data_IF_194951938356
#
_entry.id   IF_194951938356
#
_cell.length_a   1.000
_cell.length_b   1.000
_cell.length_c   1.000
_cell.angle_alpha   90.00
_cell.angle_beta   90.00
_cell.angle_gamma   90.00
#
_symmetry.space_group_name_H-M   'P 1'
#
loop_
_entity.id
_entity.type
_entity.pdbx_description
1 polymer ?
#
# COMPACT_ATOMS: atom_id res chain seq x y z
N UNK A 1 -23.26 -21.14 20.09
CA UNK A 1 -23.97 -20.18 20.04
C UNK A 1 -24.81 -19.39 21.24
N UNK A 2 -24.34 -19.39 22.36
CA UNK A 2 -25.14 -19.18 23.99
C UNK A 2 -24.60 -17.59 23.68
N UNK A 3 -23.63 -17.25 22.93
CA UNK A 3 -22.73 -16.06 22.74
C UNK A 3 -23.90 -15.02 21.19
N UNK A 4 -24.17 -15.76 20.79
CA UNK A 4 -25.21 -15.38 19.53
C UNK A 4 -26.31 -14.93 20.53
N UNK A 5 -27.23 -15.75 21.09
CA UNK A 5 -28.25 -15.43 22.10
C UNK A 5 -28.08 -13.97 22.90
N UNK A 6 -26.93 -13.72 23.68
CA UNK A 6 -26.86 -12.95 24.48
C UNK A 6 -26.51 -11.24 23.67
N UNK A 7 -25.91 -11.75 22.51
CA UNK A 7 -26.11 -10.39 21.53
C UNK A 7 -26.82 -10.09 21.08
N UNK A 8 -28.42 -11.23 20.93
CA UNK A 8 -29.78 -10.59 20.53
C UNK A 8 -30.53 -10.09 21.72
N UNK A 9 -29.64 -10.09 22.81
CA UNK A 9 -30.38 -8.92 23.88
C UNK A 9 -29.07 -8.14 24.38
N UNK A 10 -28.34 -7.91 24.25
CA UNK A 10 -27.23 -7.17 24.71
C UNK A 10 -26.77 -6.30 23.36
N UNK A 11 -26.82 -6.50 22.53
CA UNK A 11 -26.60 -5.88 21.06
C UNK A 11 -24.45 -6.14 21.24
N UNK A 12 -24.30 -6.88 22.13
CA UNK A 12 -22.53 -7.25 22.46
C UNK A 12 -22.48 -8.29 22.36
N UNK A 13 -21.12 -8.60 21.77
CA UNK A 13 -20.45 -10.16 21.64
C UNK A 13 -19.13 -10.42 22.17
N UNK A 14 -18.21 -10.58 22.74
CA UNK A 14 -17.02 -11.07 23.33
C UNK A 14 -16.25 -11.86 22.02
N UNK A 15 -15.52 -11.33 21.59
CA UNK A 15 -14.64 -12.22 20.32
C UNK A 15 -13.15 -12.21 20.63
N UNK A 16 -12.22 -13.60 20.07
CA UNK A 16 -11.55 -13.64 20.67
C UNK A 16 -11.00 -15.14 20.14
N UNK A 17 -9.70 -15.42 19.93
CA UNK A 17 -8.62 -16.08 19.10
C UNK A 17 -9.43 -17.54 19.30
N UNK A 18 -10.10 -18.07 20.19
CA UNK A 18 -9.99 -19.33 20.37
C UNK A 18 -11.56 -19.49 20.46
N UNK A 19 -12.56 -18.30 20.07
CA UNK A 19 -13.77 -18.70 19.97
C UNK A 19 -14.09 -18.00 17.99
N UNK A 20 -13.09 -17.57 17.58
CA UNK A 20 -14.08 -16.50 16.37
C UNK A 20 -14.38 -17.19 15.45
N UNK A 21 -13.55 -18.22 15.16
CA UNK A 21 -13.91 -19.34 14.00
C UNK A 21 -15.41 -20.16 14.40
N UNK A 22 -15.47 -20.79 15.63
CA UNK A 22 -16.90 -21.48 15.67
C UNK A 22 -17.94 -20.23 15.39
N UNK A 23 -18.00 -19.02 16.15
CA UNK A 23 -18.56 -17.61 16.17
C UNK A 23 -19.03 -17.59 14.61
N UNK A 24 -18.45 -17.19 13.51
CA UNK A 24 -18.07 -17.12 12.43
C UNK A 24 -19.07 -18.18 11.85
N UNK A 25 -18.76 -19.21 12.22
CA UNK A 25 -19.76 -20.35 11.23
C UNK A 25 -20.92 -20.26 11.79
N UNK A 26 -21.09 -19.95 12.84
CA UNK A 26 -22.24 -20.32 13.45
C UNK A 26 -23.48 -19.00 12.87
N UNK A 27 -22.37 -17.90 12.88
CA UNK A 27 -22.78 -16.26 12.65
C UNK A 27 -23.43 -16.45 11.43
N UNK A 28 -22.59 -17.19 10.50
CA UNK A 28 -22.84 -17.29 8.86
C UNK A 28 -24.35 -18.63 8.98
N UNK A 29 -24.01 -19.49 9.45
CA UNK A 29 -25.02 -20.41 9.14
C UNK A 29 -26.39 -19.98 9.68
N UNK A 30 -26.76 -18.79 11.18
CA UNK A 30 -27.63 -18.44 11.42
C UNK A 30 -27.87 -17.27 11.03
N UNK A 31 -27.04 -16.57 9.73
CA UNK A 31 -27.10 -15.08 9.11
C UNK A 31 -27.58 -13.96 9.78
N UNK A 32 -26.27 -13.75 10.88
CA UNK A 32 -26.17 -13.05 11.80
C UNK A 32 -24.92 -12.14 11.25
N UNK A 33 -25.43 -11.52 10.29
CA UNK A 33 -25.08 -10.40 9.24
C UNK A 33 -23.37 -9.27 10.31
N UNK A 34 -23.72 -8.83 10.94
CA UNK A 34 -23.46 -8.13 12.15
C UNK A 34 -22.43 -8.60 12.57
N UNK A 35 -22.40 -9.63 13.04
CA UNK A 35 -21.31 -10.80 14.19
C UNK A 35 -20.03 -11.33 13.19
N UNK A 36 -20.86 -11.29 12.10
CA UNK A 36 -20.36 -12.30 10.38
C UNK A 36 -19.14 -10.97 10.61
N UNK A 37 -19.53 -9.93 10.21
CA UNK A 37 -18.55 -8.95 10.03
C UNK A 37 -17.95 -8.72 10.72
N UNK A 38 -18.13 -8.59 12.06
CA UNK A 38 -17.37 -8.30 13.13
C UNK A 38 -16.32 -9.41 13.37
N UNK A 39 -16.48 -10.54 13.48
CA UNK A 39 -15.49 -11.79 13.21
C UNK A 39 -14.32 -11.55 12.08
N UNK A 40 -15.07 -11.28 10.87
CA UNK A 40 -14.26 -10.97 9.74
C UNK A 40 -13.31 -10.20 9.78
N UNK A 41 -13.48 -9.22 10.22
CA UNK A 41 -12.27 -8.11 10.91
C UNK A 41 -11.88 -8.20 11.57
N UNK A 42 -12.13 -8.88 12.92
CA UNK A 42 -11.33 -9.67 14.12
C UNK A 42 -10.32 -10.27 13.14
N UNK A 43 -10.22 -11.11 12.54
CA UNK A 43 -9.74 -11.98 11.86
C UNK A 43 -8.76 -11.32 10.96
N UNK A 44 -9.09 -10.49 9.93
CA UNK A 44 -8.06 -9.07 9.59
C UNK A 44 -7.06 -8.65 10.38
N UNK A 45 -7.81 -8.22 11.71
CA UNK A 45 -6.39 -7.67 12.42
C UNK A 45 -5.27 -8.68 12.76
N UNK A 46 -6.08 -9.67 12.77
CA UNK A 46 -5.09 -11.32 13.34
C UNK A 46 -4.41 -11.76 12.47
N UNK A 47 -4.16 -10.96 10.92
CA UNK A 47 -3.37 -11.88 9.84
C UNK A 47 -2.18 -11.85 10.48
N UNK A 48 -1.27 -12.64 9.74
CA UNK A 48 0.34 -13.01 9.76
C UNK A 48 0.59 -13.55 8.92
N UNK A 49 1.77 -13.70 8.15
CA UNK A 49 2.22 -14.32 7.40
C UNK A 49 2.61 -15.86 7.84
N UNK A 50 2.02 -16.19 9.24
CA UNK A 50 2.25 -17.73 9.67
C UNK A 50 0.64 -18.27 9.45
N UNK A 51 -0.20 -17.90 9.49
CA UNK A 51 -1.87 -18.06 9.00
C UNK A 51 -2.48 -17.88 8.27
N UNK A 52 -1.90 -16.97 7.55
CA UNK A 52 -2.01 -16.13 6.06
C UNK A 52 -2.85 -17.15 5.11
N UNK A 53 -2.03 -18.13 4.76
CA UNK A 53 -2.55 -19.55 4.31
C UNK A 53 -3.74 -20.09 4.58
N UNK A 54 -3.56 -20.68 5.94
CA UNK A 54 -4.50 -21.24 6.64
C UNK A 54 -6.26 -20.29 6.38
N UNK A 55 -5.75 -19.07 7.02
CA UNK A 55 -7.03 -18.37 7.00
C UNK A 55 -7.84 -17.87 5.08
N UNK A 56 -6.76 -17.83 4.06
CA UNK A 56 -7.21 -18.09 2.96
C UNK A 56 -7.87 -19.31 2.78
N UNK A 57 -7.43 -20.57 2.97
CA UNK A 57 -8.04 -21.48 2.72
C UNK A 57 -9.47 -21.78 2.98
N UNK A 58 -9.24 -21.33 4.44
CA UNK A 58 -10.63 -20.93 5.63
C UNK A 58 -11.63 -20.33 4.91
N UNK A 59 -11.68 -19.21 4.60
CA UNK A 59 -12.21 -17.93 3.47
C UNK A 59 -12.80 -18.47 2.90
N UNK A 60 -11.74 -19.35 1.45
CA UNK A 60 -12.27 -20.16 0.48
C UNK A 60 -13.96 -20.81 0.47
N UNK A 61 -13.33 -21.65 1.39
CA UNK A 61 -14.18 -22.82 1.99
C UNK A 61 -15.64 -21.83 1.79
N UNK A 62 -15.72 -21.44 3.02
CA UNK A 62 -16.87 -20.65 3.61
C UNK A 62 -17.21 -18.88 2.51
N UNK A 63 -16.69 -19.25 1.66
CA UNK A 63 -16.94 -18.28 0.38
C UNK A 63 -16.62 -16.60 1.59
N UNK A 64 -15.67 -16.52 1.80
CA UNK A 64 -15.60 -15.22 3.02
C UNK A 64 -15.01 -14.41 1.44
N UNK A 65 -15.16 -13.66 1.04
CA UNK A 65 -14.13 -12.74 -0.07
C UNK A 65 -13.21 -11.61 0.70
N UNK A 66 -13.82 -10.84 1.17
CA UNK A 66 -12.72 -10.16 1.77
C UNK A 66 -12.03 -10.24 2.75
N UNK A 67 -11.89 -11.62 3.50
CA UNK A 67 -10.85 -12.19 4.54
C UNK A 67 -10.25 -12.67 3.51
N UNK A 68 -10.67 -13.19 2.22
CA UNK A 68 -9.83 -14.17 1.66
C UNK A 68 -8.85 -13.24 0.66
N UNK A 69 -9.55 -12.03 0.20
CA UNK A 69 -8.68 -11.18 -0.81
C UNK A 69 -7.37 -10.40 0.31
N UNK A 70 -7.93 -10.12 1.33
CA UNK A 70 -6.60 -9.63 2.89
C UNK A 70 -5.59 -11.02 2.73
N UNK A 71 -5.80 -12.01 3.15
CA UNK A 71 -5.11 -13.13 3.20
C UNK A 71 -4.19 -13.40 2.31
N UNK A 72 -5.04 -13.57 1.07
CA UNK A 72 -4.32 -13.80 -0.31
C UNK A 72 -3.23 -12.36 -0.37
N UNK A 73 -3.59 -10.94 -0.41
CA UNK A 73 -2.95 -9.69 -0.24
C UNK A 73 -1.48 -10.37 0.51
N UNK A 74 -1.74 -10.99 1.89
CA UNK A 74 -0.35 -10.48 2.81
C UNK A 74 0.48 -11.76 2.10
N UNK A 75 0.04 -12.80 1.55
CA UNK A 75 0.58 -13.79 1.02
C UNK A 75 1.51 -13.27 -0.30
N UNK A 76 0.50 -12.32 -1.32
CA UNK A 76 1.20 -11.94 -2.52
C UNK A 76 2.44 -10.96 -1.86
N UNK A 77 2.47 -10.37 -1.06
CA UNK A 77 3.43 -9.22 -0.32
C UNK A 77 4.39 -9.71 0.61
N UNK A 78 4.26 -10.74 1.06
CA UNK A 78 5.34 -11.37 1.98
C UNK A 78 5.53 -12.54 1.83
N UNK A 79 5.74 -13.03 0.29
CA UNK A 79 6.19 -14.42 -0.15
C UNK A 79 7.58 -14.71 0.09
N UNK A 80 8.52 -13.92 0.38
CA UNK A 80 10.03 -14.41 1.04
C UNK A 80 9.50 -15.21 2.78
N UNK A 81 8.86 -14.58 3.10
CA UNK A 81 8.41 -15.06 4.67
C UNK A 81 7.40 -16.14 4.59
N UNK A 82 6.70 -15.67 4.19
CA UNK A 82 5.48 -16.79 3.84
C UNK A 82 5.86 -18.62 3.83
N UNK A 83 7.03 -18.81 2.76
CA UNK A 83 7.89 -19.56 2.15
C UNK A 83 8.42 -20.31 3.06
N UNK A 84 8.60 -19.39 4.66
CA UNK A 84 9.59 -19.98 5.58
C UNK A 84 8.62 -21.00 6.79
N UNK A 85 7.15 -20.83 6.29
CA UNK A 85 6.25 -21.17 7.30
C UNK A 85 5.98 -22.68 7.72
N UNK A 86 5.42 -23.26 8.43
CA UNK A 86 4.85 -24.59 8.38
C UNK A 86 3.71 -25.06 7.41
N UNK A 87 2.46 -23.62 7.53
CA UNK A 87 1.60 -23.62 6.28
C UNK A 87 1.78 -24.05 4.79
N UNK A 88 3.02 -23.10 4.54
CA UNK A 88 3.43 -23.69 2.80
C UNK A 88 4.18 -25.02 2.64
N UNK A 89 4.02 -25.51 3.78
CA UNK A 89 4.72 -26.96 3.08
C UNK A 89 3.27 -27.53 2.76
N UNK A 90 1.69 -27.45 3.18
CA UNK A 90 0.87 -28.42 2.91
C UNK A 90 0.25 -27.97 2.20
N UNK A 91 0.58 -26.92 1.70
CA UNK A 91 0.22 -25.97 0.57
C UNK A 91 -0.47 -26.87 -0.82
N UNK A 92 -1.55 -26.63 -1.01
CA UNK A 92 -2.01 -27.42 -2.19
C UNK A 92 -1.78 -26.68 -3.63
N UNK A 93 -1.24 -27.98 -5.32
CA UNK A 93 -0.83 -27.44 -6.21
C UNK A 93 -1.32 -26.46 -6.76
N UNK A 94 -2.71 -26.41 -6.62
CA UNK A 94 -3.60 -25.59 -7.73
C UNK A 94 -3.42 -24.12 -6.84
N UNK A 95 -3.30 -23.63 -5.47
CA UNK A 95 -3.15 -22.43 -4.72
C UNK A 95 -1.94 -22.15 -5.46
N UNK A 96 -0.63 -23.30 -5.06
CA UNK A 96 0.84 -22.53 -5.49
C UNK A 96 0.66 -22.17 -6.36
N UNK A 97 -0.01 -22.48 -7.76
CA UNK A 97 0.11 -22.45 -9.06
C UNK A 97 -0.60 -20.96 -9.05
N UNK A 98 -1.41 -20.84 -8.17
CA UNK A 98 -2.11 -19.04 -8.38
C UNK A 98 -1.31 -18.32 -7.99
N UNK A 99 -0.72 -18.34 -7.17
CA UNK A 99 0.90 -17.25 -6.43
C UNK A 99 1.47 -17.14 -7.53
N UNK A 100 2.20 -18.25 -8.16
CA UNK A 100 3.10 -18.01 -9.13
C UNK A 100 2.82 -17.21 -10.45
N UNK A 101 1.65 -17.57 -10.95
CA UNK A 101 0.64 -17.20 -12.08
C UNK A 101 0.81 -15.45 -11.74
N UNK A 102 0.57 -15.40 -10.45
CA UNK A 102 0.16 -13.50 -10.15
C UNK A 102 1.46 -12.85 -10.35
N UNK A 103 0.76 -11.61 -11.00
CA UNK A 103 1.48 -10.78 -11.39
C UNK A 103 1.85 -9.48 -10.47
N UNK A 104 0.77 -9.77 -9.17
CA UNK A 104 1.50 -9.07 -7.77
C UNK A 104 1.54 -9.44 -6.81
N UNK A 105 2.70 -10.75 -7.02
CA UNK A 105 3.71 -11.92 -6.34
C UNK A 105 4.83 -10.41 -6.30
N UNK A 106 4.59 -9.64 -5.19
CA UNK A 106 6.32 -9.30 -4.60
C UNK A 106 7.11 -10.22 -4.21
N UNK A 107 8.37 -10.44 -4.60
CA UNK A 107 9.50 -10.80 -4.77
C UNK A 107 10.87 -10.05 -4.92
N UNK A 108 12.49 -9.45 -4.20
CA UNK A 108 13.30 -9.15 -4.59
C UNK A 108 13.54 -9.80 -6.06
N UNK A 109 13.44 -11.28 -6.43
CA UNK A 109 13.86 -11.45 -7.52
C UNK A 109 13.73 -13.16 -8.35
N UNK A 110 13.21 -13.13 -8.99
CA UNK A 110 12.52 -14.03 -9.71
C UNK A 110 13.55 -15.49 -8.86
N UNK A 111 14.69 -15.49 -8.48
CA UNK A 111 15.19 -16.27 -7.88
C UNK A 111 14.85 -17.31 -6.63
N UNK A 112 13.93 -16.22 -5.30
CA UNK A 112 13.29 -16.40 -4.71
C UNK A 112 11.64 -17.54 -5.17
N UNK A 113 11.31 -16.96 -6.07
CA UNK A 113 10.13 -17.97 -6.90
C UNK A 113 10.35 -19.75 -7.15
N UNK A 114 11.53 -19.46 -7.76
CA UNK A 114 12.21 -20.72 -8.54
C UNK A 114 12.50 -21.54 -6.89
N UNK A 115 13.15 -20.80 -5.74
CA UNK A 115 13.51 -21.88 -4.46
C UNK A 115 12.10 -22.05 -4.31
N UNK A 116 11.00 -21.49 -4.12
CA UNK A 116 9.63 -21.61 -3.55
C UNK A 116 9.41 -23.19 -3.96
N UNK A 117 9.51 -23.05 -5.08
CA UNK A 117 8.60 -24.44 -6.16
C UNK A 117 9.69 -25.65 -5.61
N UNK A 118 11.15 -25.31 -5.50
CA UNK A 118 12.42 -26.48 -4.83
C UNK A 118 11.93 -26.55 -3.39
N UNK A 119 11.75 -25.67 -2.80
CA UNK A 119 11.53 -25.97 -1.26
C UNK A 119 10.16 -26.92 -1.00
N UNK A 120 9.26 -26.73 -2.01
CA UNK A 120 7.83 -27.20 -1.69
C UNK A 120 7.84 -28.48 -1.77
N UNK A 121 8.76 -29.01 -3.17
CA UNK A 121 8.55 -30.30 -3.59
C UNK A 121 9.44 -31.36 -3.04
N UNK A 122 11.18 -30.58 -2.46
CA UNK A 122 11.99 -30.90 -1.10
C UNK A 122 10.84 -31.52 -0.17
N UNK A 123 9.65 -31.03 0.21
CA UNK A 123 8.99 -31.46 1.48
C UNK A 123 8.46 -32.82 1.37
N UNK A 124 8.13 -33.24 0.17
CA UNK A 124 7.54 -34.17 -0.41
C UNK A 124 7.95 -34.83 -1.71
N UNK A 125 9.03 -35.57 -1.93
CA UNK A 125 9.43 -35.55 -3.48
C UNK A 125 9.05 -36.73 -3.89
N UNK A 126 8.32 -37.41 -3.06
CA UNK A 126 7.44 -38.88 -4.05
C UNK A 126 6.54 -38.51 -4.16
N UNK A 127 5.58 -37.80 -3.96
CA UNK A 127 4.52 -37.54 -4.39
C UNK A 127 4.46 -36.06 -5.29
N UNK A 128 5.74 -35.14 -5.08
CA UNK A 128 5.17 -33.57 -6.09
C UNK A 128 6.21 -33.76 -7.22
N UNK A 129 7.50 -34.53 -7.67
CA UNK A 129 8.28 -34.49 -8.76
C UNK A 129 7.85 -34.67 -9.76
N UNK A 130 6.25 -34.97 -10.19
CA UNK A 130 5.76 -35.44 -11.11
C UNK A 130 5.18 -33.58 -11.58
N UNK A 131 5.05 -32.81 -10.83
CA UNK A 131 4.45 -31.40 -10.77
C UNK A 131 5.54 -30.60 -10.61
N UNK A 132 6.98 -30.93 -10.82
CA UNK A 132 7.77 -30.00 -10.86
C UNK A 132 7.55 -29.17 -12.03
N UNK A 133 7.82 -30.24 -13.18
CA UNK A 133 7.66 -28.82 -14.86
C UNK A 133 6.92 -28.11 -15.42
N UNK A 134 5.22 -28.26 -14.45
CA UNK A 134 4.08 -27.49 -14.34
C UNK A 134 4.64 -25.95 -13.75
N UNK A 135 5.34 -26.37 -12.75
CA UNK A 135 5.38 -25.34 -11.50
C UNK A 135 6.57 -24.10 -12.01
N UNK A 136 7.53 -25.02 -12.07
CA UNK A 136 8.74 -24.84 -12.72
C UNK A 136 8.33 -23.73 -14.47
N UNK A 137 7.34 -23.75 -14.93
CA UNK A 137 6.83 -23.57 -16.01
C UNK A 137 6.28 -21.96 -15.80
N UNK A 138 6.18 -21.17 -14.57
CA UNK A 138 5.10 -20.62 -14.10
C UNK A 138 5.94 -19.57 -13.75
N UNK A 139 7.61 -20.17 -13.46
CA UNK A 139 8.21 -19.26 -13.30
C UNK A 139 9.09 -18.35 -14.39
N UNK A 140 8.93 -17.21 -13.78
CA UNK A 140 9.35 -15.34 -15.16
C UNK A 140 10.76 -15.85 -16.16
N UNK A 141 11.32 -16.92 -16.44
CA UNK A 141 12.97 -17.24 -16.61
C UNK A 141 13.96 -16.19 -17.22
N UNK A 142 13.46 -14.93 -17.73
CA UNK A 142 13.91 -14.03 -18.07
C UNK A 142 14.60 -12.80 -17.12
N UNK A 143 13.63 -13.01 -15.99
CA UNK A 143 14.16 -12.20 -14.38
C UNK A 143 15.09 -13.24 -13.68
N UNK A 144 14.99 -14.21 -14.26
CA UNK A 144 16.27 -14.76 -13.17
C UNK A 144 17.68 -14.59 -13.48
N UNK A 145 18.56 -14.37 -12.25
CA UNK A 145 19.92 -14.29 -12.44
C UNK A 145 20.80 -15.38 -12.28
N UNK A 146 21.63 -14.51 -13.47
CA UNK A 146 22.52 -15.64 -14.12
C UNK A 146 23.56 -15.96 -13.08
N UNK A 147 24.08 -15.45 -12.03
CA UNK A 147 24.42 -16.09 -10.47
C UNK A 147 23.62 -16.90 -9.82
N UNK A 148 22.40 -16.97 -9.81
CA UNK A 148 21.58 -17.86 -9.35
C UNK A 148 21.75 -19.39 -9.97
N UNK A 149 21.65 -19.12 -11.86
CA UNK A 149 21.33 -20.08 -12.50
C UNK A 149 22.91 -20.61 -12.63
N UNK A 150 24.10 -20.02 -11.71
CA UNK A 150 25.43 -20.73 -11.61
C UNK A 150 25.15 -22.03 -10.92
N UNK A 151 24.72 -21.26 -9.55
CA UNK A 151 24.63 -21.70 -8.06
C UNK A 151 24.04 -22.88 -8.73
N UNK A 152 22.79 -23.12 -9.05
CA UNK A 152 22.26 -24.16 -9.56
C UNK A 152 22.71 -25.33 -10.10
N UNK A 153 23.89 -24.91 -11.10
CA UNK A 153 24.66 -26.07 -12.05
C UNK A 153 25.72 -26.56 -11.65
N UNK A 154 26.44 -25.43 -10.23
CA UNK A 154 27.08 -26.53 -9.46
C UNK A 154 26.92 -27.18 -8.14
N UNK A 155 25.14 -26.87 -8.12
CA UNK A 155 24.81 -27.55 -7.00
C UNK A 155 24.62 -29.04 -7.26
N UNK A 156 23.93 -29.06 -8.71
CA UNK A 156 23.31 -30.28 -9.47
C UNK A 156 24.85 -31.20 -9.55
N UNK A 157 26.05 -30.51 -10.10
CA UNK A 157 27.22 -31.73 -10.22
C UNK A 157 27.71 -32.28 -8.89
N UNK A 158 27.32 -31.37 -7.92
CA UNK A 158 28.04 -31.65 -6.71
C UNK A 158 26.88 -32.96 -5.82
N UNK A 159 26.00 -33.29 -6.24
CA UNK A 159 24.48 -34.02 -5.09
C UNK A 159 25.02 -35.59 -5.26
N UNK A 160 25.53 -35.68 -6.82
CA UNK A 160 25.57 -36.78 -7.75
C UNK A 160 24.30 -37.21 -8.07
N UNK A 161 23.86 -38.29 -8.91
CA UNK A 161 22.59 -38.55 -9.97
C UNK A 161 21.53 -39.58 -8.68
N UNK A 162 21.75 -39.81 -7.65
CA UNK A 162 21.14 -40.38 -6.71
C UNK A 162 19.88 -39.24 -6.35
N UNK A 163 20.16 -38.08 -5.97
CA UNK A 163 19.72 -37.27 -5.36
C UNK A 163 18.82 -36.46 -6.28
N UNK A 164 17.25 -36.16 -5.29
CA UNK A 164 16.46 -35.75 -5.81
C UNK A 164 16.50 -34.53 -6.40
N UNK A 165 17.33 -33.37 -6.35
CA UNK A 165 17.60 -31.82 -6.94
C UNK A 165 18.15 -32.11 -8.13
N UNK A 166 19.17 -32.87 -8.59
CA UNK A 166 19.92 -33.30 -9.45
C UNK A 166 19.42 -33.91 -10.49
N UNK A 167 17.93 -34.80 -9.84
CA UNK A 167 17.11 -35.15 -10.94
C UNK A 167 16.06 -34.39 -11.46
N UNK A 168 15.80 -33.15 -10.73
CA UNK A 168 14.88 -32.18 -11.41
C UNK A 168 15.38 -31.13 -12.04
N UNK A 169 16.77 -31.12 -12.06
CA UNK A 169 17.37 -29.97 -12.70
C UNK A 169 18.12 -30.49 -14.29
N UNK A 170 18.61 -32.07 -14.13
CA UNK A 170 18.18 -33.08 -14.93
C UNK A 170 17.12 -32.92 -16.29
N UNK A 171 16.02 -32.66 -15.48
CA UNK A 171 14.49 -32.87 -15.88
C UNK A 171 14.62 -32.13 -16.87
N UNK A 172 14.42 -30.47 -15.90
CA UNK A 172 14.35 -29.27 -16.58
C UNK A 172 15.33 -28.80 -17.87
N UNK A 173 16.79 -29.21 -18.06
CA UNK A 173 17.61 -29.32 -19.16
C UNK A 173 17.17 -30.24 -19.91
N UNK A 174 16.68 -31.39 -19.86
CA UNK A 174 15.81 -32.51 -21.00
C UNK A 174 15.26 -32.06 -21.52
N UNK A 175 13.71 -31.42 -20.39
CA UNK A 175 12.63 -30.78 -21.02
C UNK A 175 12.05 -29.76 -20.56
N UNK A 176 12.29 -28.54 -21.13
CA UNK A 176 12.24 -27.21 -20.32
C UNK A 176 10.50 -27.17 -21.07
N UNK A 177 9.88 -26.11 -19.61
CA UNK A 177 8.82 -26.23 -20.39
C UNK A 177 8.91 -25.38 -21.52
N UNK A 178 7.44 -24.75 -21.92
CA UNK A 178 6.78 -24.12 -23.68
C UNK A 178 7.08 -22.63 -22.97
N UNK A 179 6.87 -22.07 -21.74
CA UNK A 179 7.34 -20.40 -21.29
C UNK A 179 8.91 -20.17 -21.04
N UNK A 180 9.89 -21.06 -21.06
CA UNK A 180 11.00 -21.18 -21.58
C UNK A 180 11.94 -21.29 -22.90
N UNK A 181 10.99 -21.71 -23.50
CA UNK A 181 11.32 -21.88 -25.37
C UNK A 181 10.57 -20.63 -25.91
N UNK A 182 9.59 -20.08 -25.64
CA UNK A 182 9.51 -18.82 -26.62
C UNK A 182 9.37 -17.70 -25.61
N UNK A 183 10.14 -16.69 -25.54
CA UNK A 183 10.17 -15.48 -25.29
C UNK A 183 9.17 -14.72 -25.74
N UNK A 184 9.19 -15.00 -27.14
CA UNK A 184 8.45 -13.53 -27.87
C UNK A 184 6.43 -13.95 -28.21
N UNK A 185 6.39 -15.14 -27.75
CA UNK A 185 4.36 -15.50 -27.21
C UNK A 185 4.18 -15.27 -26.18
N UNK A 186 4.87 -14.89 -24.96
CA UNK A 186 4.42 -14.35 -23.84
C UNK A 186 5.27 -13.19 -23.31
N UNK A 187 5.15 -11.87 -23.80
CA UNK A 187 5.12 -10.74 -23.23
C UNK A 187 4.60 -10.82 -21.45
N UNK A 188 5.67 -11.01 -20.98
CA UNK A 188 5.97 -11.47 -19.47
C UNK A 188 6.39 -9.66 -18.82
N UNK A 189 4.86 -9.61 -18.99
CA UNK A 189 5.00 -8.06 -18.16
C UNK A 189 5.79 -8.62 -16.73
N UNK A 190 6.74 -8.04 -16.20
CA UNK A 190 7.46 -7.99 -15.23
C UNK A 190 6.21 -7.96 -13.87
N UNK A 191 6.45 -8.52 -13.15
CA UNK A 191 5.78 -8.45 -11.93
C UNK A 191 5.66 -7.27 -11.31
N UNK A 192 4.83 -6.72 -10.50
CA UNK A 192 4.26 -5.24 -10.69
C UNK A 192 4.78 -5.57 -9.16
N UNK A 193 4.99 -4.20 -8.78
CA UNK A 193 5.25 -3.61 -7.67
C UNK A 193 5.11 -2.22 -7.29
N UNK A 194 4.64 -1.53 -5.75
CA UNK A 194 4.86 -0.42 -5.48
C UNK A 194 6.38 0.51 -5.34
N UNK A 195 6.31 1.65 -5.78
CA UNK A 195 7.51 2.55 -5.40
C UNK A 195 7.60 3.84 -4.87
N UNK A 196 7.69 4.56 -4.42
CA UNK A 196 7.80 5.42 -3.32
C UNK A 196 8.40 6.62 -3.59
N UNK A 197 7.96 7.64 -3.87
CA UNK A 197 8.09 9.06 -4.32
C UNK A 197 8.40 10.27 -3.27
N UNK A 198 9.32 10.62 -3.86
CA UNK A 198 9.49 11.97 -2.69
C UNK A 198 9.96 13.50 -3.23
N UNK A 199 8.83 14.01 -2.93
CA UNK A 199 9.43 15.42 -3.84
C UNK A 199 9.67 16.26 -2.51
N UNK A 200 10.67 16.89 -2.29
CA UNK A 200 11.24 17.66 -1.04
C UNK A 200 12.54 18.50 -1.48
N UNK A 201 12.97 18.65 -0.48
CA UNK A 201 14.26 19.72 -0.48
C UNK A 201 13.51 21.44 -0.02
N UNK A 202 14.56 22.10 -0.14
CA UNK A 202 13.64 23.98 0.47
C UNK A 202 13.42 24.35 -0.30
N UNK A 203 12.20 24.47 -0.10
CA UNK A 203 11.50 25.88 -1.26
C UNK A 203 12.43 26.73 -1.56
N UNK A 204 13.32 27.09 -1.22
CA UNK A 204 13.65 28.61 -0.79
C UNK A 204 15.15 28.46 -1.94
N UNK A 205 15.01 27.27 -2.64
CA UNK A 205 16.06 26.86 -3.84
C UNK A 205 15.36 26.64 -5.38
N UNK A 206 16.22 27.08 -6.22
CA UNK A 206 15.67 27.13 -7.77
C UNK A 206 14.87 25.89 -8.43
N UNK A 207 15.46 24.40 -7.19
CA UNK A 207 15.03 23.52 -7.66
C UNK A 207 14.73 22.21 -6.23
N UNK A 208 13.28 21.80 -6.47
CA UNK A 208 12.81 20.78 -5.13
C UNK A 208 13.22 19.30 -6.22
N UNK A 209 14.25 18.74 -5.11
CA UNK A 209 14.78 17.42 -5.48
C UNK A 209 13.54 16.38 -5.54
N UNK A 210 12.88 15.61 -6.69
CA UNK A 210 12.75 13.96 -6.39
C UNK A 210 13.43 12.76 -6.38
N UNK A 211 13.14 12.23 -5.52
CA UNK A 211 13.96 10.53 -5.26
C UNK A 211 12.53 9.66 -5.70
N UNK A 212 12.93 8.87 -6.13
CA UNK A 212 12.36 7.54 -6.12
C UNK A 212 13.06 6.22 -4.95
N UNK A 213 12.02 5.82 -4.15
CA UNK A 213 12.68 4.40 -3.20
C UNK A 213 12.38 3.14 -4.04
N UNK A 214 13.31 2.41 -4.12
CA UNK A 214 13.23 0.93 -4.66
C UNK A 214 13.18 0.30 -3.43
N UNK A 215 11.75 -0.57 -3.05
CA UNK A 215 11.65 -1.28 -1.96
C UNK A 215 12.61 -2.76 -1.91
N UNK A 216 12.98 -2.69 -3.06
CA UNK A 216 13.26 -4.51 -3.41
C UNK A 216 15.05 -4.19 -3.45
N UNK A 217 15.46 -2.61 -3.39
CA UNK A 217 17.14 -2.56 -3.41
C UNK A 217 17.05 -2.19 -2.48
N UNK A 218 16.06 -1.67 -1.51
CA UNK A 218 16.60 -0.30 -0.77
C UNK A 218 17.06 0.90 -0.83
N UNK A 219 17.25 1.03 -2.02
CA UNK A 219 18.06 2.30 -2.54
C UNK A 219 17.04 3.63 -2.99
N UNK A 220 17.82 4.54 -2.96
CA UNK A 220 17.28 6.06 -3.19
C UNK A 220 17.81 6.00 -4.82
N UNK A 221 17.06 6.52 -5.34
CA UNK A 221 17.65 7.16 -7.38
C UNK A 221 16.28 8.27 -7.58
N UNK A 222 17.83 9.39 -8.05
CA UNK A 222 17.45 10.73 -8.26
C UNK A 222 16.34 10.74 -9.33
N UNK A 223 15.22 11.54 -9.45
CA UNK A 223 14.61 11.40 -10.49
C UNK A 223 14.94 13.48 -11.34
N UNK A 224 14.17 13.53 -12.21
CA UNK A 224 14.30 14.80 -12.94
C UNK A 224 14.01 16.03 -11.59
N UNK A 225 15.04 17.15 -11.31
CA UNK A 225 13.89 17.93 -10.10
C UNK A 225 12.97 18.79 -10.97
N UNK A 226 11.96 19.50 -9.88
CA UNK A 226 10.72 20.41 -9.81
C UNK A 226 11.79 21.54 -9.74
N UNK A 227 11.38 22.27 -10.96
CA UNK A 227 12.22 23.73 -11.57
C UNK A 227 11.04 24.45 -10.79
N UNK A 228 11.04 24.71 -9.47
CA UNK A 228 10.31 25.65 -8.91
C UNK A 228 11.00 26.12 -7.36
N UNK A 229 11.44 27.46 -7.63
CA UNK A 229 11.79 28.05 -6.12
C UNK A 229 10.25 28.34 -5.47
N UNK A 230 10.42 28.54 -4.40
CA UNK A 230 9.75 29.67 -3.15
C UNK A 230 8.24 29.02 -3.30
N UNK A 231 8.07 27.25 -3.89
CA UNK A 231 6.92 26.36 -3.88
C UNK A 231 6.75 25.89 -2.19
N UNK A 232 5.73 26.24 -1.46
CA UNK A 232 5.46 25.44 -0.57
C UNK A 232 3.86 24.92 -0.36
N UNK A 233 3.79 24.06 0.81
CA UNK A 233 2.40 23.60 0.85
C UNK A 233 1.22 22.99 -0.36
N UNK A 234 2.12 22.49 -1.22
CA UNK A 234 1.32 21.73 -2.34
C UNK A 234 1.38 20.48 -2.10
N UNK A 235 0.01 19.85 -2.42
CA UNK A 235 -0.01 18.48 -2.37
C UNK A 235 0.12 17.74 -3.71
N UNK A 236 1.12 16.62 -3.19
CA UNK A 236 1.25 15.73 -4.15
C UNK A 236 0.86 14.48 -4.70
N UNK A 237 -0.16 14.02 -5.69
CA UNK A 237 -0.52 12.78 -5.52
C UNK A 237 -0.42 11.90 -7.06
N UNK A 238 -0.55 10.65 -6.85
CA UNK A 238 -0.72 9.66 -8.32
C UNK A 238 -1.46 9.04 -8.93
N UNK A 239 -1.89 9.30 -9.82
CA UNK A 239 -2.74 8.69 -11.20
C UNK A 239 -1.82 7.72 -11.99
N UNK A 240 -2.15 6.34 -11.83
CA UNK A 240 -1.33 5.71 -12.83
C UNK A 240 0.47 5.88 -12.97
N UNK A 241 0.71 5.90 -13.94
CA UNK A 241 2.70 6.31 -14.00
C UNK A 241 2.97 7.87 -13.84
N UNK A 242 1.70 8.35 -13.62
CA UNK A 242 1.90 9.93 -13.45
C UNK A 242 1.97 10.49 -11.73
N UNK A 243 2.94 11.65 -11.50
CA UNK A 243 3.01 12.59 -10.50
C UNK A 243 2.20 13.48 -10.83
N UNK A 244 1.67 14.13 -9.85
CA UNK A 244 0.65 15.52 -9.82
C UNK A 244 1.13 16.11 -8.63
N UNK A 245 1.85 17.61 -8.96
CA UNK A 245 2.07 18.45 -7.65
C UNK A 245 1.01 19.38 -7.69
N UNK A 246 0.01 19.78 -6.66
CA UNK A 246 -1.27 20.83 -6.87
C UNK A 246 -1.05 22.00 -6.03
N UNK A 247 -1.35 23.43 -6.88
CA UNK A 247 -1.36 24.03 -5.89
C UNK A 247 -0.43 24.29 -5.13
N UNK A 248 -0.21 25.02 -4.20
CA UNK A 248 0.70 25.67 -3.34
C UNK A 248 0.71 27.02 -2.55
N UNK A 249 1.89 27.26 -1.61
CA UNK A 249 1.65 28.70 -1.24
C UNK A 249 2.59 29.08 -2.14
N UNK A 250 3.16 30.40 -3.35
CA UNK A 250 4.07 30.66 -3.67
C UNK A 250 4.49 31.77 -3.31
N UNK A 251 6.27 32.33 -3.38
CA UNK A 251 6.00 33.77 -2.50
C UNK A 251 6.68 34.54 -4.31
N UNK A 252 6.20 35.38 -4.29
CA UNK A 252 6.96 36.03 -5.74
C UNK A 252 7.11 37.14 -4.50
N UNK A 253 8.68 37.53 -4.94
CA UNK A 253 9.92 38.63 -3.58
C UNK A 253 9.63 38.76 -2.18
N UNK A 254 8.33 39.24 -1.98
CA UNK A 254 7.88 39.81 -0.68
C UNK A 254 6.88 39.38 -0.40
N UNK A 255 5.75 38.67 -1.40
CA UNK A 255 4.59 38.71 -1.13
C UNK A 255 4.27 37.25 -1.39
N UNK A 256 3.30 36.22 -0.44
CA UNK A 256 2.91 35.19 -0.51
C UNK A 256 1.39 35.06 -1.53
N UNK A 257 1.28 33.78 -1.71
CA UNK A 257 0.04 33.78 -2.42
C UNK A 257 -0.35 32.44 -2.91
N UNK A 258 -1.82 31.79 -2.48
CA UNK A 258 -2.33 30.86 -3.27
C UNK A 258 -1.84 30.65 -5.02
N UNK A 259 -1.76 29.47 -5.29
CA UNK A 259 -1.57 29.44 -6.88
C UNK A 259 -2.18 28.26 -6.69
N UNK A 260 -3.03 28.05 -8.34
CA UNK A 260 -3.90 26.87 -9.08
C UNK A 260 -3.20 25.97 -9.55
N UNK A 261 -1.52 26.10 -9.86
CA UNK A 261 -1.03 25.36 -10.85
C UNK A 261 -0.93 23.93 -11.12
N UNK A 262 -0.48 23.11 -11.52
CA UNK A 262 -0.63 21.55 -11.63
C UNK A 262 0.50 21.68 -12.62
N UNK A 263 1.78 20.63 -11.94
CA UNK A 263 2.60 20.03 -12.56
C UNK A 263 2.95 18.69 -12.98
N UNK A 264 2.82 18.12 -13.66
CA UNK A 264 2.86 16.31 -14.02
C UNK A 264 4.08 16.13 -14.11
N UNK A 265 4.49 15.31 -13.47
CA UNK A 265 6.07 14.02 -13.59
C UNK A 265 5.63 12.79 -14.59
N UNK A 266 5.95 12.70 -15.61
CA UNK A 266 6.20 11.48 -16.16
C UNK A 266 7.29 10.49 -15.89
N UNK A 267 6.65 9.29 -14.95
CA UNK A 267 7.50 8.36 -14.69
C UNK A 267 8.51 7.27 -14.85
N UNK A 268 7.88 7.40 -16.72
CA UNK A 268 8.42 6.48 -17.50
C UNK A 268 9.51 7.37 -18.26
N UNK A 269 8.97 8.77 -18.80
CA UNK A 269 10.52 9.51 -18.89
C UNK A 269 11.11 10.42 -18.48
N UNK A 270 10.37 10.43 -17.28
CA UNK A 270 11.68 11.14 -16.10
C UNK A 270 11.72 12.54 -16.99
N UNK A 271 10.54 13.44 -16.69
CA UNK A 271 10.51 14.71 -17.27
C UNK A 271 9.17 15.40 -16.36
N UNK A 272 9.08 16.71 -16.50
CA UNK A 272 8.09 17.61 -16.05
C UNK A 272 7.20 18.24 -17.03
N UNK A 273 5.97 18.14 -17.05
CA UNK A 273 5.03 18.89 -17.57
C UNK A 273 4.08 19.93 -17.32
N UNK A 274 3.20 21.04 -17.74
CA UNK A 274 2.90 21.85 -17.41
C UNK A 274 1.10 21.01 -17.24
N UNK A 275 0.72 20.74 -16.05
CA UNK A 275 -0.94 20.41 -16.46
C UNK A 275 -1.83 21.81 -16.33
N UNK A 276 -3.36 21.35 -17.12
CA UNK A 276 -4.10 22.58 -16.69
C UNK A 276 -4.22 23.52 -15.17
N UNK A 277 -4.48 24.35 -15.52
CA UNK A 277 -4.60 24.65 -14.05
C UNK A 277 -6.11 25.18 -13.30
N UNK A 278 -5.76 24.59 -12.08
CA UNK A 278 -7.00 23.93 -10.95
C UNK A 278 -8.38 25.54 -10.89
N UNK A 279 -9.62 24.86 -11.07
CA UNK A 279 -10.28 26.18 -10.85
C UNK A 279 -10.12 27.25 -9.85
N UNK A 280 -9.57 26.64 -8.44
CA UNK A 280 -9.28 27.59 -7.20
C UNK A 280 -8.02 27.13 -7.40
N UNK A 281 -7.33 28.42 -6.91
CA UNK A 281 -5.81 28.95 -6.19
C UNK A 281 -6.12 27.95 -4.62
N UNK A 282 -5.53 27.35 -4.22
CA UNK A 282 -5.50 26.79 -3.13
C UNK A 282 -4.04 25.99 -2.38
N UNK A 283 -3.44 26.12 -1.26
CA UNK A 283 -2.54 25.80 -0.55
C UNK A 283 -3.11 24.82 0.71
N UNK A 284 -2.23 23.95 1.50
CA UNK A 284 -2.70 22.97 2.63
C UNK A 284 -3.94 22.21 1.81
N UNK A 285 -4.11 21.86 1.02
CA UNK A 285 -5.12 20.81 0.45
C UNK A 285 -4.97 19.47 0.69
N UNK A 286 -5.37 18.60 0.22
CA UNK A 286 -4.99 17.47 -0.05
C UNK A 286 -5.59 16.99 -1.53
N UNK A 287 -4.73 16.04 -2.00
CA UNK A 287 -4.87 15.30 -3.36
C UNK A 287 -4.51 14.21 -3.35
N UNK A 288 -5.50 13.44 -4.14
CA UNK A 288 -4.87 11.87 -3.54
C UNK A 288 -6.04 10.93 -5.49
N UNK A 289 -5.31 10.14 -5.34
CA UNK A 289 -5.59 9.51 -6.72
C UNK A 289 -6.88 8.57 -6.90
N UNK A 290 -7.87 7.85 -7.32
CA UNK A 290 -8.58 7.50 -7.26
C UNK A 290 -9.12 6.76 -8.52
N UNK A 291 -9.19 5.74 -9.16
CA UNK A 291 -9.01 5.30 -10.15
C UNK A 291 -8.37 5.57 -11.35
N UNK A 292 -8.75 6.27 -12.52
CA UNK A 292 -8.28 7.05 -13.45
C UNK A 292 -8.13 8.78 -13.10
N UNK A 293 -8.57 8.96 -12.15
CA UNK A 293 -9.31 10.46 -11.46
C UNK A 293 -8.11 11.04 -10.25
N UNK A 294 -7.89 11.86 -10.51
CA UNK A 294 -7.24 13.08 -9.61
C UNK A 294 -8.18 13.86 -8.93
N UNK A 295 -8.22 13.76 -7.61
CA UNK A 295 -8.86 14.69 -6.62
C UNK A 295 -8.60 15.34 -5.82
N UNK A 296 -9.26 17.00 -5.76
CA UNK A 296 -8.34 18.15 -5.23
C UNK A 296 -9.48 18.47 -3.98
N UNK A 297 -8.96 18.69 -2.82
CA UNK A 297 -9.62 18.33 -1.73
C UNK A 297 -9.77 19.19 -0.26
N UNK A 298 -10.20 20.37 -0.66
CA UNK A 298 -10.32 21.45 0.82
C UNK A 298 -8.99 22.42 0.56
N UNK A 299 -8.73 22.62 1.23
CA UNK A 299 -7.10 23.45 1.96
C UNK A 299 -7.70 25.38 1.90
N UNK A 300 -7.21 26.26 1.73
CA UNK A 300 -6.81 27.44 2.15
C UNK A 300 -6.53 28.14 0.81
N UNK A 301 -7.43 29.25 1.07
CA UNK A 301 -7.43 30.23 -0.41
C UNK A 301 -7.21 31.65 0.28
N UNK A 302 -6.97 32.57 -0.47
CA UNK A 302 -6.67 33.89 0.26
C UNK A 302 -8.35 34.28 1.04
N UNK A 303 -9.42 33.95 0.82
CA UNK A 303 -10.38 34.22 1.16
C UNK A 303 -11.10 33.43 2.64
N UNK A 304 -9.91 31.88 2.76
CA UNK A 304 -10.36 31.42 3.82
C UNK A 304 -10.50 29.77 3.55
N UNK A 305 -10.27 29.36 4.30
CA UNK A 305 -10.46 27.77 3.72
C UNK A 305 -11.84 27.02 3.51
N UNK A 306 -11.59 26.50 2.21
CA UNK A 306 -12.70 25.77 1.46
C UNK A 306 -13.08 24.55 1.29
N UNK A 307 -14.23 24.22 1.22
CA UNK A 307 -14.88 22.76 1.01
C UNK A 307 -14.70 22.18 -0.06
N UNK A 308 -14.79 23.21 -1.26
CA UNK A 308 -14.99 22.77 -2.94
C UNK A 308 -13.62 21.64 -2.96
N UNK A 309 -14.30 20.93 -3.69
CA UNK A 309 -13.86 19.53 -4.36
C UNK A 309 -13.66 19.53 -5.89
N UNK A 310 -12.30 19.58 -6.47
CA UNK A 310 -12.42 19.60 -7.40
C UNK A 310 -11.86 18.35 -8.32
N UNK A 311 -11.80 17.46 -9.43
CA UNK A 311 -11.50 16.41 -10.19
C UNK A 311 -10.78 16.33 -11.63
N UNK A 312 -9.95 15.87 -11.93
CA UNK A 312 -9.13 15.67 -13.34
C UNK A 312 -8.93 14.35 -13.77
N UNK A 313 -9.76 13.93 -15.00
CA UNK A 313 -9.69 12.60 -15.56
C UNK A 313 -8.11 12.62 -16.05
N UNK A 314 -7.06 11.85 -16.26
CA UNK A 314 -5.93 11.42 -17.04
C UNK A 314 -5.79 11.97 -18.70
N UNK A 315 -7.24 11.83 -19.26
CA UNK A 315 -7.55 11.90 -20.14
C UNK A 315 -7.94 13.53 -20.93
N UNK A 316 -8.09 13.84 -20.02
CA UNK A 316 -8.95 15.31 -20.23
C UNK A 316 -8.28 16.35 -19.48
N UNK A 317 -8.09 17.43 -20.12
CA UNK A 317 -8.03 18.75 -20.38
C UNK A 317 -8.14 19.58 -19.21
N UNK A 318 -9.83 19.16 -18.31
CA UNK A 318 -10.32 20.38 -18.15
C UNK A 318 -10.60 19.86 -16.29
N UNK A 319 -11.03 20.46 -15.89
CA UNK A 319 -11.21 20.40 -14.31
C UNK A 319 -12.97 20.16 -13.84
N UNK A 320 -13.31 19.60 -12.81
CA UNK A 320 -14.77 19.43 -13.17
C UNK A 320 -15.09 19.48 -11.58
N UNK A 321 -16.13 20.30 -10.86
CA UNK A 321 -16.63 20.69 -9.82
C UNK A 321 -17.27 19.53 -9.37
N UNK A 322 -17.02 18.83 -8.32
CA UNK A 322 -18.07 18.20 -7.34
C UNK A 322 -18.59 18.27 -6.18
N UNK A 323 -18.89 17.50 -5.24
CA UNK A 323 -19.35 17.99 -4.01
C UNK A 323 -19.00 18.67 -3.21
N UNK A 324 -19.14 19.56 -2.18
CA UNK A 324 -18.07 20.30 -1.78
C UNK A 324 -18.17 19.25 -0.04
N UNK A 325 -16.85 18.97 0.24
CA UNK A 325 -16.74 18.43 1.51
C UNK A 325 -17.71 18.72 2.96
N UNK A 326 -18.09 17.99 3.89
CA UNK A 326 -19.19 18.26 4.57
C UNK A 326 -18.68 19.57 5.61
N UNK A 327 -17.67 19.32 6.15
CA UNK A 327 -16.87 20.10 6.70
C UNK A 327 -15.47 20.74 5.87
N UNK A 328 -15.45 21.96 5.90
CA UNK A 328 -14.07 22.91 5.43
C UNK A 328 -12.79 22.27 6.28
N UNK A 329 -11.88 21.72 5.50
CA UNK A 329 -10.25 21.58 6.45
C UNK A 329 -9.24 21.65 5.70
N UNK A 330 -8.34 22.29 6.01
CA UNK A 330 -7.25 22.65 5.68
C UNK A 330 -6.15 21.51 6.59
N UNK A 331 -4.89 21.25 6.22
CA UNK A 331 -3.89 20.71 7.11
C UNK A 331 -4.42 19.47 7.82
N UNK A 332 -5.21 18.61 6.81
CA UNK A 332 -6.06 17.70 7.32
C UNK A 332 -5.15 16.22 6.14
N UNK A 333 -5.16 14.67 5.89
CA UNK A 333 -4.78 14.33 5.33
C UNK A 333 -5.64 13.19 4.52
N UNK A 334 -5.41 12.88 3.04
CA UNK A 334 -6.29 12.09 2.39
C UNK A 334 -5.92 10.32 1.45
N UNK A 335 -6.64 9.74 1.97
CA UNK A 335 -6.50 8.38 1.19
C UNK A 335 -7.57 7.80 0.80
N UNK A 336 -7.08 7.37 -0.82
CA UNK A 336 -8.35 6.28 -1.14
C UNK A 336 -7.92 4.83 -1.17
N UNK A 337 -9.56 4.38 -1.19
CA UNK A 337 -9.57 2.70 -0.67
C UNK A 337 -10.31 2.34 -1.57
N UNK A 338 -10.93 1.88 -3.28
CA UNK A 338 -11.65 1.40 -3.72
C UNK A 338 -12.50 2.64 -4.50
N UNK A 339 -13.49 2.74 -4.47
CA UNK A 339 -14.44 4.03 -4.90
C UNK A 339 -14.41 4.77 -3.92
N UNK A 340 -14.20 5.28 -2.74
CA UNK A 340 -13.78 5.74 -1.82
C UNK A 340 -12.32 7.10 -1.66
N UNK A 341 -12.71 7.97 -0.96
CA UNK A 341 -11.92 9.29 -0.53
C UNK A 341 -12.08 9.11 0.96
N UNK A 342 -11.17 9.37 1.49
CA UNK A 342 -11.16 9.55 2.87
C UNK A 342 -10.21 10.66 3.39
N UNK A 343 -11.12 11.59 3.81
CA UNK A 343 -10.34 12.91 4.47
C UNK A 343 -10.20 12.73 6.00
N UNK A 344 -9.21 12.78 6.77
CA UNK A 344 -9.18 12.82 7.93
C UNK A 344 -8.30 14.04 8.92
N UNK A 345 -9.08 14.83 10.00
CA UNK A 345 -9.27 15.74 10.77
C UNK A 345 -8.74 16.90 9.71
N UNK A 346 -7.58 17.73 10.67
CA UNK A 346 -7.58 18.75 9.94
C UNK A 346 -7.56 20.08 10.73
N UNK A 347 -7.32 21.29 9.86
CA UNK A 347 -8.30 22.58 11.01
C UNK A 347 -9.26 23.07 10.42
N UNK A 348 -10.31 23.64 10.90
CA UNK A 348 -11.57 23.91 10.51
C UNK A 348 -11.58 25.39 10.13
N UNK A 349 -12.40 26.15 9.47
CA UNK A 349 -12.34 27.64 9.33
C UNK A 349 -11.89 28.35 10.88
N UNK A 350 -12.43 27.95 11.65
CA UNK A 350 -12.04 28.10 13.16
C UNK A 350 -11.00 27.94 13.77
N UNK A 351 -10.38 27.61 13.16
CA UNK A 351 -9.05 26.91 13.72
C UNK A 351 -8.54 26.17 14.69
N UNK A 352 -10.03 25.55 15.10
CA UNK A 352 -10.10 24.16 15.80
C UNK A 352 -9.47 22.75 15.30
N UNK A 353 -9.05 22.48 15.44
CA UNK A 353 -8.57 20.56 15.08
C UNK A 353 -9.87 19.77 15.05
N UNK A 354 -9.95 19.83 13.58
CA UNK A 354 -11.48 18.81 13.46
C UNK A 354 -11.40 17.07 13.46
N UNK A 355 -11.92 16.07 13.80
CA UNK A 355 -12.01 15.24 14.71
C UNK A 355 -12.71 13.97 13.48
N UNK A 356 -13.38 14.78 13.13
CA UNK A 356 -14.05 13.90 12.26
C UNK A 356 -13.49 13.37 11.01
N UNK A 357 -13.54 11.84 10.75
CA UNK A 357 -13.53 11.14 9.19
C UNK A 357 -14.60 11.50 8.61
N UNK A 358 -13.88 12.49 7.73
CA UNK A 358 -15.29 12.68 6.29
C UNK A 358 -14.98 11.55 4.94
N UNK A 359 -16.38 10.83 4.37
CA UNK A 359 -15.76 9.75 3.32
C UNK A 359 -16.57 10.58 2.26
N UNK A 360 -15.91 10.39 0.85
CA UNK A 360 -16.60 10.83 -0.49
C UNK A 360 -16.81 9.24 -1.08
N UNK A 361 -18.21 9.10 -1.46
CA UNK A 361 -18.35 8.11 -2.72
C UNK A 361 -18.44 8.71 -4.25
N UNK A 362 -17.13 8.06 -4.89
CA UNK A 362 -16.71 8.52 -5.95
C UNK A 362 -17.98 8.33 -7.03
N UNK A 363 -18.62 7.48 -6.76
CA UNK A 363 -19.45 7.02 -7.81
C UNK A 363 -20.64 7.70 -7.27
N UNK A 364 -21.31 7.97 -6.31
CA UNK A 364 -22.38 8.92 -6.11
C UNK A 364 -22.25 10.40 -6.03
N UNK A 365 -21.15 10.58 -6.17
CA UNK A 365 -20.80 12.35 -5.59
C UNK A 365 -21.42 12.76 -4.53
N UNK A 366 -21.17 12.08 -3.49
CA UNK A 366 -21.80 12.00 -2.13
C UNK A 366 -21.03 12.05 -0.64
N UNK A 367 -20.78 12.93 0.28
CA UNK A 367 -20.27 13.41 1.38
C UNK A 367 -20.83 12.60 2.55
N UNK A 368 -20.39 11.72 3.42
CA UNK A 368 -20.56 11.45 5.14
C UNK A 368 -19.89 11.22 6.01
N UNK A 369 -19.80 11.60 7.11
CA UNK A 369 -19.05 11.40 8.16
C UNK A 369 -19.21 10.08 9.02
N UNK A 370 -18.20 9.32 8.56
CA UNK A 370 -17.99 7.75 8.72
C UNK A 370 -17.68 7.65 10.30
N UNK A 371 -16.77 8.50 11.36
CA UNK A 371 -16.31 8.63 12.31
C UNK A 371 -15.28 9.65 13.05
N UNK A 372 -15.30 9.37 14.38
CA UNK A 372 -14.25 10.66 14.83
C UNK A 372 -12.86 9.83 15.28
N UNK A 373 -11.93 10.41 15.22
CA UNK A 373 -10.32 10.20 15.63
C UNK A 373 -10.44 10.37 16.55
N UNK A 374 -10.21 9.21 17.35
CA UNK A 374 -9.76 9.45 19.34
C UNK A 374 -8.71 10.20 19.95
N UNK A 375 -7.58 10.44 18.16
CA UNK A 375 -6.54 11.56 18.32
C UNK A 375 -6.61 12.51 17.58
N UNK A 376 -7.57 13.30 17.86
CA UNK A 376 -7.59 14.53 16.60
C UNK A 376 -6.28 15.11 16.21
N UNK A 377 -6.01 15.57 15.07
CA UNK A 377 -4.71 16.62 14.82
C UNK A 377 -4.68 17.10 13.14
N UNK A 378 -4.08 18.10 13.24
CA UNK A 378 -3.50 18.71 11.79
C UNK A 378 -2.13 18.12 11.62
N UNK A 379 -1.64 17.74 10.45
CA UNK A 379 -0.07 17.33 9.62
C UNK A 379 -0.24 16.32 10.35
N UNK A 380 -1.07 15.27 10.01
CA UNK A 380 -1.14 13.59 10.43
C UNK A 380 -0.71 12.83 9.16
N UNK A 381 -0.22 11.82 9.26
CA UNK A 381 -0.12 10.70 8.21
C UNK A 381 -1.47 9.72 7.79
N UNK A 382 -2.22 9.97 6.87
CA UNK A 382 -2.93 8.41 6.63
C UNK A 382 -2.22 7.64 5.41
N UNK A 383 -2.77 6.49 5.78
CA UNK A 383 -2.51 5.81 4.69
C UNK A 383 -3.76 4.41 4.59
N UNK A 384 -3.41 3.51 3.58
CA UNK A 384 -4.34 2.15 3.76
C UNK A 384 -3.46 1.15 3.75
N UNK A 385 -3.97 0.14 4.48
CA UNK A 385 -3.28 -1.15 4.18
C UNK A 385 -4.52 -2.03 5.02
N UNK A 386 -4.90 -3.05 3.48
CA UNK A 386 -5.66 -4.03 3.97
C UNK A 386 -7.20 -3.88 3.98
N UNK A 387 -8.15 -2.80 3.80
CA UNK A 387 -9.02 -2.44 3.77
C UNK A 387 -9.29 -1.86 4.71
N UNK A 388 -8.06 -1.10 6.14
CA UNK A 388 -8.22 -0.52 7.23
C UNK A 388 -7.23 0.77 6.60
N UNK A 389 -8.13 2.20 7.52
CA UNK A 389 -7.30 2.99 7.67
C UNK A 389 -5.98 2.95 9.02
N UNK A 390 -5.04 3.50 8.50
CA UNK A 390 -3.86 3.71 9.56
C UNK A 390 -3.75 5.24 9.73
N UNK A 391 -4.09 5.92 11.07
CA UNK A 391 -3.97 7.23 11.31
C UNK A 391 -2.47 7.46 12.09
N UNK A 392 -1.47 7.93 11.86
CA UNK A 392 0.00 8.28 12.46
C UNK A 392 0.13 9.50 12.55
N UNK A 393 0.43 10.25 13.69
CA UNK A 393 0.71 11.55 14.26
C UNK A 393 0.77 11.57 15.79
N UNK A 394 1.85 11.43 16.60
CA UNK A 394 2.08 11.61 18.50
C UNK A 394 0.97 10.18 18.60
N UNK A 395 0.50 9.43 18.11
CA UNK A 395 -0.01 7.92 18.52
C UNK A 395 -0.14 7.54 16.78
N UNK A 396 -0.36 6.22 17.22
CA UNK A 396 -1.15 5.31 15.95
C UNK A 396 -2.40 4.35 16.01
N UNK A 397 -3.47 4.77 15.28
CA UNK A 397 -4.59 3.77 15.35
C UNK A 397 -4.90 3.16 13.51
N UNK A 398 -5.37 2.14 13.57
CA UNK A 398 -5.88 1.53 12.43
C UNK A 398 -7.48 1.45 12.78
N UNK A 399 -8.36 2.43 11.65
CA UNK A 399 -9.62 2.28 11.57
C UNK A 399 -10.34 1.12 10.46
N UNK A 400 -11.23 0.16 11.23
CA UNK A 400 -11.94 -0.34 10.36
C UNK A 400 -13.47 0.05 10.11
N UNK A 401 -13.52 0.64 8.89
CA UNK A 401 -14.45 1.77 8.64
C UNK A 401 -15.83 0.76 8.27
N UNK A 402 -15.96 -0.57 8.21
CA UNK A 402 -17.01 -1.38 8.03
C UNK A 402 -17.59 -1.45 9.55
N UNK A 403 -17.12 -1.66 10.67
CA UNK A 403 -17.55 -2.02 12.00
C UNK A 403 -17.31 -0.72 13.11
N UNK A 404 -16.74 0.45 12.42
CA UNK A 404 -16.76 1.63 12.67
C UNK A 404 -15.45 1.28 14.01
N UNK A 405 -14.38 0.51 14.24
CA UNK A 405 -13.64 0.15 15.34
C UNK A 405 -12.68 0.68 15.12
N UNK A 406 -11.35 1.44 16.21
CA UNK A 406 -10.44 1.60 16.51
C UNK A 406 -9.51 1.27 17.01
N UNK A 407 -8.79 0.96 16.93
CA UNK A 407 -7.76 -0.26 17.20
C UNK A 407 -6.43 0.40 17.43
N UNK A 408 -5.87 0.95 18.49
CA UNK A 408 -4.91 1.59 18.98
C UNK A 408 -3.37 0.53 18.66
N UNK A 409 -2.59 0.67 17.54
CA UNK A 409 -1.48 0.41 17.71
C UNK A 409 -0.03 1.01 18.37
N UNK A 410 0.22 -0.21 19.51
CA UNK A 410 0.84 0.30 20.09
C UNK A 410 2.61 -0.45 20.06
N UNK A 411 3.24 0.77 19.57
CA UNK A 411 4.64 0.32 19.12
C UNK A 411 5.42 1.58 19.14
N UNK A 412 6.55 1.08 19.88
CA UNK A 412 7.51 2.48 20.66
C UNK A 412 8.18 3.12 19.27
N UNK A 413 8.28 2.70 18.28
CA UNK A 413 8.58 3.30 16.96
C UNK A 413 7.25 4.40 16.78
N UNK A 414 6.22 4.83 16.99
CA UNK A 414 5.33 5.23 16.32
C UNK A 414 4.80 6.39 17.54
N UNK A 415 5.16 6.02 19.13
CA UNK A 415 4.46 6.73 20.04
C UNK A 415 5.38 7.69 20.18
N UNK A 416 4.30 8.81 20.25
CA UNK A 416 4.98 10.52 20.99
C UNK A 416 6.34 10.89 19.62
N UNK A 417 5.85 10.37 18.11
CA UNK A 417 6.30 10.50 17.08
C UNK A 417 5.65 11.52 15.64
N UNK A 418 6.25 12.06 15.02
CA UNK A 418 4.98 13.23 14.19
C UNK A 418 6.26 12.90 12.89
N UNK A 419 5.21 12.41 11.75
CA UNK A 419 6.10 11.95 10.41
C UNK A 419 5.31 13.25 9.43
N UNK A 420 6.34 13.29 8.46
CA UNK A 420 5.72 14.43 7.63
C UNK A 420 5.01 13.45 6.30
N UNK A 421 4.99 12.59 6.04
CA UNK A 421 4.50 11.85 4.97
C UNK A 421 4.56 9.85 5.47
N UNK A 422 3.86 9.70 4.63
CA UNK A 422 3.47 8.27 4.84
C UNK A 422 3.03 7.98 3.78
N UNK A 423 3.19 6.43 3.39
CA UNK A 423 2.86 5.61 1.96
C UNK A 423 2.59 3.96 2.68
N UNK A 424 1.70 3.09 1.50
CA UNK A 424 1.56 1.94 1.34
C UNK A 424 2.16 1.58 0.40
N UNK A 425 3.16 1.00 0.28
CA UNK A 425 4.15 -0.23 -0.66
C UNK A 425 4.49 -1.21 -0.39
N UNK A 426 3.67 -2.37 -1.23
CA UNK A 426 3.80 -3.75 -1.03
C UNK A 426 3.67 -4.37 0.38
N UNK A 427 2.39 -3.89 0.59
CA UNK A 427 1.80 -4.55 2.27
C UNK A 427 2.56 -4.15 3.22
N UNK A 428 3.39 -3.24 2.93
CA UNK A 428 4.13 -1.95 4.21
C UNK A 428 4.13 -0.77 3.82
N UNK A 429 4.26 0.25 5.35
CA UNK A 429 4.03 1.24 5.65
C UNK A 429 5.52 1.72 5.85
N UNK A 430 5.28 3.08 4.96
CA UNK A 430 6.55 4.01 4.67
C UNK A 430 6.52 4.53 5.44
N UNK A 431 7.12 5.23 6.65
CA UNK A 431 7.14 6.83 7.36
C UNK A 431 8.01 7.43 6.87
N UNK A 432 8.18 8.85 6.90
CA UNK A 432 9.14 9.18 6.16
C UNK A 432 9.12 10.49 7.06
N UNK A 433 10.21 10.95 7.21
CA UNK A 433 10.70 12.25 8.10
C UNK A 433 9.89 12.76 9.30
N UNK A 434 10.65 12.42 10.50
CA UNK A 434 10.55 12.59 11.80
C UNK A 434 10.35 14.19 12.28
N UNK A 435 9.20 14.74 12.66
CA UNK A 435 9.53 15.78 13.14
C UNK A 435 9.64 15.66 14.89
N UNK A 436 11.20 16.33 15.22
CA UNK A 436 11.15 16.71 16.43
C UNK A 436 11.30 18.60 16.72
N UNK A 437 10.29 18.50 17.10
CA UNK A 437 9.97 20.53 17.63
C UNK A 437 9.62 21.18 16.54
N UNK A 438 11.07 21.91 15.77
CA UNK A 438 11.11 23.12 14.96
C UNK A 438 12.21 22.17 13.64
N UNK A 439 12.59 21.06 14.08
CA UNK A 439 14.17 20.16 13.07
C UNK A 439 12.77 18.84 12.74
N UNK A 440 13.27 18.93 10.87
CA UNK A 440 12.91 17.69 10.30
C UNK A 440 14.15 16.94 10.77
N UNK A 441 13.94 15.38 10.92
CA UNK A 441 14.87 14.55 10.79
C UNK A 441 14.65 13.68 9.67
N UNK A 442 15.86 13.07 8.47
CA UNK A 442 16.40 12.83 7.66
C UNK A 442 15.63 10.78 7.70
N UNK A 443 14.67 10.68 8.62
CA UNK A 443 14.66 8.99 9.06
C UNK A 443 13.53 8.57 8.18
N UNK A 444 13.58 7.56 8.00
CA UNK A 444 12.91 6.54 7.76
C UNK A 444 12.30 5.19 8.11
N UNK A 445 11.22 4.81 8.57
CA UNK A 445 10.37 4.27 9.60
C UNK A 445 9.36 2.67 8.52
N UNK A 446 10.13 1.94 8.88
CA UNK A 446 9.31 0.65 7.93
C UNK A 446 7.95 -0.13 8.55
N UNK A 447 7.18 -0.05 9.44
CA UNK A 447 6.12 -0.80 9.95
C UNK A 447 5.16 -1.62 9.32
N UNK A 448 5.22 -2.61 9.45
CA UNK A 448 5.06 -4.24 9.11
C UNK A 448 3.90 -4.67 10.27
N UNK A 449 2.50 -4.89 9.46
CA UNK A 449 2.01 -5.15 11.00
C UNK A 449 1.79 -6.52 10.62
N UNK A 450 2.31 -7.34 9.65
CA UNK A 450 1.54 -8.91 9.61
C UNK A 450 3.06 -9.65 9.77
N UNK A 451 4.51 -8.99 10.33
CA UNK A 451 5.51 -9.57 10.76
C UNK A 451 5.98 -9.04 12.43
N UNK A 452 5.06 -8.27 12.15
CA UNK A 452 4.72 -7.74 13.83
C UNK A 452 7.11 -7.18 13.87
N UNK A 453 7.30 -5.86 12.80
CA UNK A 453 8.16 -5.50 12.35
C UNK A 453 8.00 -3.65 12.67
N UNK A 454 8.79 -3.24 13.50
CA UNK A 454 8.70 -1.46 13.09
C UNK A 454 10.14 -1.12 13.65
N UNK A 455 10.51 -0.46 12.42
CA UNK A 455 12.60 -0.30 12.69
C UNK A 455 12.75 1.13 11.45
N UNK A 456 13.63 1.59 12.34
CA UNK A 456 14.38 2.66 11.38
C UNK A 456 14.78 1.81 9.88
N UNK A 457 15.16 2.44 9.15
CA UNK A 457 15.92 1.77 7.96
C UNK A 457 17.37 2.47 7.69
N UNK A 458 18.42 2.32 7.42
CA UNK A 458 19.25 2.52 7.56
C UNK A 458 19.58 3.82 6.58
N UNK A 459 18.93 3.61 5.06
CA UNK A 459 19.02 4.75 4.42
C UNK A 459 17.91 5.91 4.77
N UNK A 460 18.67 6.68 5.07
CA UNK A 460 18.12 8.15 5.59
C UNK A 460 17.55 8.48 4.05
N UNK A 461 16.28 9.55 4.40
CA UNK A 461 16.39 10.36 3.12
C UNK A 461 17.17 11.37 2.70
N UNK A 462 17.10 11.33 1.11
CA UNK A 462 18.04 11.80 1.29
C UNK A 462 18.24 13.20 0.79
N UNK A 463 16.87 13.88 1.17
CA UNK A 463 16.34 15.29 1.20
C UNK A 463 15.54 15.30 2.77
N UNK A 464 15.18 16.88 2.75
CA UNK A 464 14.19 17.22 3.50
C UNK A 464 12.92 16.74 3.13
N UNK A 465 11.69 16.47 4.03
CA UNK A 465 10.50 16.14 3.42
C UNK A 465 9.93 17.11 3.73
N UNK A 466 8.39 17.84 2.89
CA UNK A 466 7.60 18.99 3.32
C UNK A 466 6.44 18.00 3.57
N UNK A 467 5.64 18.31 4.07
CA UNK A 467 3.76 17.60 4.50
C UNK A 467 3.54 17.66 2.94
N UNK A 468 2.81 15.88 2.64
CA UNK A 468 2.13 15.47 2.04
C UNK A 468 2.98 16.02 0.53
N UNK A 469 4.11 15.49 0.39
CA UNK A 469 5.73 15.46 -0.80
C UNK A 469 5.62 14.33 -0.71
N UNK A 470 5.21 12.76 -0.26
CA UNK A 470 5.29 11.77 -0.78
C UNK A 470 3.74 11.10 -1.52
N UNK A 471 4.48 9.86 -2.06
CA UNK A 471 3.13 9.34 -3.09
C UNK A 471 3.63 7.80 -3.52
N UNK A 472 3.16 6.93 -3.19
CA UNK A 472 3.10 5.88 -3.85
C UNK A 472 2.66 5.23 -5.45
N UNK A 473 3.59 4.68 -6.66
CA UNK A 473 3.41 4.27 -7.87
C UNK A 473 3.30 3.10 -8.06
N UNK A 474 2.76 2.26 -8.81
CA UNK A 474 2.54 1.16 -8.88
C UNK A 474 3.56 0.72 -10.27
N UNK A 475 4.40 0.05 -10.16
CA UNK A 475 5.69 -0.35 -11.72
C UNK A 475 5.34 -1.71 -11.66
N UNK A 476 5.87 -1.70 -12.76
CA UNK A 476 6.15 -3.57 -13.55
C UNK A 476 7.18 -3.94 -13.68
N UNK A 477 8.22 -4.74 -13.34
CA UNK A 477 9.59 -5.76 -13.41
C UNK A 477 9.63 -5.63 -15.26
N UNK A 478 11.02 -4.64 -15.50
CA UNK A 478 11.39 -4.02 -16.88
C UNK A 478 12.80 -5.45 -17.57
#
# INVERSE_FOLDING_TARGET
FQALLEFTRTAQVQIGQENVTSLLETADYFQFDRVKLLCEKFLERELHVSNCLGLMIYSQRFAFAELHASARTVALTHWGDVMCQEEFKVLPKEMLVQFLRSDELFVAREDVVFDSVMRWIMEDPAGREEDFLDLVGEVRVTFLSLSFLDILVKRSKRLGDTDTFSRLIKKLNSCPPPSWQITELCPCAGRSYDTLYVLGGKHDKEQQELFVFQPKTGAWQACAPLQRRNLTQYAVAAVGSFLFVTGGYFRDEFVWYSVDWVLIYNCLDNSWLEGPAMKNSRNSHCAVGAGLYLYVLGGSTEEGIIPAVERMALVDSEWESMSPMAQPVERGDAVSMGTRIYVVCGLDENGHVYDGVQRLNTETDSWDVVSFSPLPRYDLCITALNGALYTIGGGAFRFDVETDEWTQVDEECLTQKFFMGCGTVNGRIYLLGQRKGNSALPVVVLFDPYIDTCQVIDNKLPCPLPIHGCVSVRRFDT
#
